data_IF_597138443120
#
_entry.id   IF_597138443120
#
_cell.length_a   1.000
_cell.length_b   1.000
_cell.length_c   1.000
_cell.angle_alpha   90.00
_cell.angle_beta   90.00
_cell.angle_gamma   90.00
#
_symmetry.space_group_name_H-M   'P 1'
#
loop_
_entity.id
_entity.type
_entity.pdbx_description
1 polymer ?
#
# COMPACT_ATOMS: atom_id res chain seq x y z
N UNK A 1 26.95 51.37 5.96
CA UNK A 1 27.01 52.78 5.67
C UNK A 1 26.24 52.96 4.05
N UNK A 2 24.80 53.39 3.96
CA UNK A 2 24.03 53.99 4.48
C UNK A 2 23.71 54.91 3.03
N UNK A 3 22.30 55.16 3.31
CA UNK A 3 21.88 56.00 2.00
C UNK A 3 20.70 55.38 0.96
N UNK A 4 19.47 54.89 0.65
CA UNK A 4 18.82 55.30 1.64
C UNK A 4 17.19 54.89 0.90
N UNK A 5 16.01 54.44 1.45
CA UNK A 5 15.25 54.13 0.55
C UNK A 5 14.02 55.53 0.89
N UNK A 6 13.03 55.19 0.40
CA UNK A 6 11.79 56.27 0.02
C UNK A 6 11.21 56.18 -0.91
N UNK A 7 10.30 55.24 -1.75
CA UNK A 7 9.01 55.27 -1.03
C UNK A 7 7.55 55.65 -1.95
N UNK A 8 6.53 54.93 -2.16
CA UNK A 8 5.34 55.51 -2.75
C UNK A 8 5.45 55.48 -4.16
N UNK A 9 4.05 54.58 -4.80
CA UNK A 9 2.89 54.43 -4.30
C UNK A 9 2.61 53.10 -5.13
N UNK A 10 1.67 52.55 -4.57
CA UNK A 10 0.76 51.46 -5.20
C UNK A 10 -0.20 51.47 -6.34
N UNK A 11 -0.78 50.06 -6.64
CA UNK A 11 -2.05 50.25 -7.03
C UNK A 11 -2.24 50.83 -9.15
N UNK A 12 -1.95 49.50 -9.94
CA UNK A 12 -3.42 49.97 -10.47
C UNK A 12 -3.31 48.17 -11.23
N UNK A 13 -4.11 47.60 -11.10
CA UNK A 13 -4.68 46.05 -11.01
C UNK A 13 -5.31 46.02 -12.45
N UNK A 14 -5.20 45.35 -12.84
CA UNK A 14 -6.00 44.82 -14.10
C UNK A 14 -6.64 45.28 -15.48
N UNK A 15 -6.07 44.81 -16.48
CA UNK A 15 -6.86 44.63 -17.69
C UNK A 15 -6.30 45.47 -18.92
N UNK A 16 -5.48 44.34 -19.74
CA UNK A 16 -5.44 44.53 -21.50
C UNK A 16 -5.12 43.14 -22.25
N UNK A 17 -5.93 41.70 -22.47
CA UNK A 17 -5.83 41.91 -23.94
C UNK A 17 -4.64 41.22 -24.63
N UNK A 18 -4.98 40.02 -24.69
CA UNK A 18 -4.52 38.67 -25.72
C UNK A 18 -3.45 39.56 -26.97
N UNK A 19 -2.76 38.70 -27.01
CA UNK A 19 -1.99 38.70 -28.19
C UNK A 19 -1.26 37.11 -28.05
N UNK A 20 -1.69 36.15 -29.20
CA UNK A 20 -1.29 34.97 -29.10
C UNK A 20 0.14 35.21 -30.07
N UNK A 21 1.03 34.18 -29.93
CA UNK A 21 2.07 34.52 -30.50
C UNK A 21 2.20 33.21 -31.24
N UNK A 22 2.30 33.51 -33.29
CA UNK A 22 2.16 32.20 -34.17
C UNK A 22 3.18 31.59 -33.34
N UNK A 23 2.96 30.31 -33.75
CA UNK A 23 3.85 28.76 -33.47
C UNK A 23 4.22 29.11 -35.15
N UNK A 24 5.87 28.22 -35.59
CA UNK A 24 6.28 27.99 -36.23
C UNK A 24 5.47 26.41 -36.96
N UNK A 25 5.13 26.08 -38.49
CA UNK A 25 5.14 25.13 -38.77
C UNK A 25 6.32 24.31 -38.64
N UNK A 26 6.16 22.82 -38.60
CA UNK A 26 7.57 22.42 -38.88
C UNK A 26 7.28 21.57 -40.35
N UNK A 27 8.70 21.22 -40.67
CA UNK A 27 8.66 20.82 -42.01
C UNK A 27 8.27 19.72 -42.14
N UNK A 28 7.56 18.70 -43.56
CA UNK A 28 7.71 17.27 -44.04
C UNK A 28 8.95 16.49 -43.98
N UNK A 29 8.95 15.51 -43.25
CA UNK A 29 10.56 14.95 -44.04
C UNK A 29 9.75 13.72 -43.95
N UNK A 30 10.51 13.00 -44.89
CA UNK A 30 10.21 12.03 -45.60
C UNK A 30 10.35 10.54 -44.97
N UNK A 31 9.72 9.67 -45.56
CA UNK A 31 9.20 8.37 -44.68
C UNK A 31 10.92 7.23 -44.70
N UNK A 32 10.95 6.80 -43.62
CA UNK A 32 11.69 5.38 -43.51
C UNK A 32 10.72 4.33 -42.41
N UNK A 33 10.51 3.28 -43.88
CA UNK A 33 9.56 2.44 -42.78
C UNK A 33 10.51 1.22 -42.26
N UNK A 34 10.63 1.71 -40.84
CA UNK A 34 11.41 0.06 -40.52
C UNK A 34 9.79 -0.43 -39.39
N UNK A 35 9.46 -1.52 -40.35
CA UNK A 35 9.24 -2.72 -40.27
C UNK A 35 9.48 -3.79 -38.99
N UNK A 36 9.46 -3.56 -37.54
CA UNK A 36 10.03 -4.75 -36.30
C UNK A 36 8.79 -5.71 -36.44
N UNK A 37 9.40 -6.61 -36.25
CA UNK A 37 8.81 -7.91 -36.65
C UNK A 37 8.22 -8.38 -35.07
N UNK A 38 6.76 -9.08 -35.63
CA UNK A 38 5.61 -9.15 -34.65
C UNK A 38 6.66 -9.74 -33.23
N UNK A 39 6.12 -9.35 -31.84
CA UNK A 39 5.92 -10.32 -30.61
C UNK A 39 5.52 -11.16 -30.45
N UNK A 40 6.05 -12.24 -30.23
CA UNK A 40 4.94 -13.55 -29.91
C UNK A 40 4.16 -13.07 -28.93
N UNK A 41 2.58 -12.90 -28.99
CA UNK A 41 1.72 -12.99 -27.98
C UNK A 41 1.60 -13.89 -26.89
N UNK A 42 1.32 -13.71 -25.85
CA UNK A 42 1.43 -14.67 -24.81
C UNK A 42 0.19 -15.02 -24.95
N UNK A 43 -0.08 -16.35 -24.45
CA UNK A 43 -1.48 -17.27 -24.69
C UNK A 43 -2.41 -16.72 -23.96
N UNK A 44 -3.69 -16.08 -23.96
CA UNK A 44 -4.43 -15.77 -23.15
C UNK A 44 -5.41 -16.81 -21.92
N UNK A 45 -4.07 -16.55 -21.13
CA UNK A 45 -4.38 -17.47 -19.99
C UNK A 45 -5.76 -16.68 -19.02
N UNK A 46 -6.80 -17.07 -18.65
CA UNK A 46 -7.63 -16.97 -18.05
C UNK A 46 -7.30 -16.48 -16.90
N UNK A 47 -6.73 -14.83 -15.90
CA UNK A 47 -6.73 -14.73 -14.70
C UNK A 47 -8.16 -14.29 -14.34
N UNK A 48 -8.64 -14.92 -13.58
CA UNK A 48 -10.03 -14.78 -12.60
C UNK A 48 -9.94 -13.25 -12.28
N UNK A 49 -10.87 -12.38 -12.21
CA UNK A 49 -10.98 -11.44 -11.48
C UNK A 49 -10.81 -11.52 -10.30
N UNK A 50 -10.96 -10.39 -9.06
CA UNK A 50 -10.47 -10.62 -7.69
C UNK A 50 -10.64 -11.61 -6.60
N UNK A 51 -9.35 -12.32 -6.41
CA UNK A 51 -9.90 -13.07 -5.29
C UNK A 51 -11.10 -13.05 -4.40
N UNK A 52 -11.88 -14.06 -4.24
CA UNK A 52 -12.66 -14.17 -3.14
C UNK A 52 -11.49 -14.98 -2.18
N UNK A 53 -11.12 -14.04 -0.92
CA UNK A 53 -10.91 -15.24 0.33
C UNK A 53 -11.39 -16.30 1.04
N UNK A 54 -11.33 -17.55 1.02
CA UNK A 54 -12.14 -18.80 1.64
C UNK A 54 -12.92 -18.17 2.68
N UNK A 55 -14.04 -18.61 2.76
CA UNK A 55 -15.18 -18.21 4.17
C UNK A 55 -15.20 -18.85 5.19
N UNK A 56 -14.38 -18.38 6.54
CA UNK A 56 -13.83 -19.69 7.99
C UNK A 56 -15.25 -19.17 8.57
N UNK A 57 -16.45 -20.51 7.76
CA UNK A 57 -17.61 -20.50 8.93
C UNK A 57 -18.28 -21.76 8.73
N UNK A 58 -18.25 -22.73 10.04
CA UNK A 58 -19.26 -22.91 10.78
C UNK A 58 -18.85 -24.06 11.95
N UNK A 59 -19.18 -23.48 13.22
CA UNK A 59 -19.39 -24.80 14.16
C UNK A 59 -20.55 -25.52 14.24
N UNK A 60 -19.98 -26.61 14.55
CA UNK A 60 -21.33 -27.21 15.73
C UNK A 60 -21.29 -27.14 16.96
N UNK A 61 -22.11 -27.51 18.02
CA UNK A 61 -22.31 -27.22 19.36
C UNK A 61 -22.15 -28.33 20.37
N UNK A 62 -21.23 -27.94 21.18
CA UNK A 62 -20.81 -29.07 22.26
C UNK A 62 -20.93 -28.28 23.78
N UNK A 63 -22.02 -29.16 24.27
CA UNK A 63 -22.71 -29.06 25.43
C UNK A 63 -21.55 -29.29 26.59
N UNK A 64 -20.65 -28.62 27.59
CA UNK A 64 -20.43 -29.32 28.82
C UNK A 64 -19.62 -27.83 30.15
N UNK A 65 -20.08 -28.10 31.08
CA UNK A 65 -19.90 -27.18 32.51
C UNK A 65 -19.76 -28.10 33.30
N UNK A 66 -19.13 -27.83 34.60
CA UNK A 66 -18.32 -27.04 34.88
C UNK A 66 -16.93 -27.65 35.29
N UNK A 67 -15.79 -27.09 35.56
CA UNK A 67 -14.35 -27.44 36.49
C UNK A 67 -13.45 -26.11 36.53
N UNK A 68 -13.97 -25.75 37.95
CA UNK A 68 -13.49 -24.27 38.94
C UNK A 68 -12.06 -25.01 38.93
N UNK A 69 -11.02 -24.01 38.65
CA UNK A 69 -9.84 -23.46 39.02
C UNK A 69 -9.74 -21.99 38.64
N UNK A 70 -9.49 -20.87 39.35
CA UNK A 70 -8.97 -19.78 39.34
C UNK A 70 -8.27 -19.63 40.69
N UNK A 71 -7.34 -18.96 40.53
CA UNK A 71 -6.22 -18.63 39.69
C UNK A 71 -4.71 -18.15 40.61
N UNK A 72 -3.79 -18.98 39.50
CA UNK A 72 -2.67 -18.44 40.06
C UNK A 72 -1.54 -17.22 38.72
N UNK A 73 -1.64 -16.23 39.19
CA UNK A 73 -0.16 -15.31 38.78
C UNK A 73 -0.56 -15.04 37.01
N UNK A 74 -1.19 -14.32 36.74
CA UNK A 74 -1.07 -13.45 35.48
C UNK A 74 -0.13 -11.81 35.88
N UNK A 75 1.17 -12.02 36.41
CA UNK A 75 1.82 -10.86 36.83
C UNK A 75 3.38 -11.00 36.43
N UNK A 76 3.40 -12.18 35.61
CA UNK A 76 5.15 -12.43 35.28
C UNK A 76 5.35 -11.71 34.03
N UNK A 77 4.50 -12.09 33.17
CA UNK A 77 4.34 -11.73 31.88
C UNK A 77 4.07 -10.33 30.54
N UNK A 78 4.13 -9.57 31.63
CA UNK A 78 3.84 -8.27 31.45
C UNK A 78 5.33 -7.35 31.66
N UNK A 79 6.48 -7.22 32.07
CA UNK A 79 7.60 -6.49 32.50
C UNK A 79 8.36 -6.41 30.96
N UNK A 80 7.47 -5.95 30.24
CA UNK A 80 8.68 -5.78 28.95
C UNK A 80 9.26 -4.75 29.50
N UNK A 81 11.10 -4.71 29.56
CA UNK A 81 11.98 -3.68 30.20
C UNK A 81 11.64 -2.40 29.19
N UNK A 82 11.35 -1.07 30.41
CA UNK A 82 10.60 0.22 30.01
C UNK A 82 11.50 1.26 28.61
N UNK A 83 12.36 -0.22 28.29
CA UNK A 83 13.10 1.00 26.82
C UNK A 83 12.84 0.05 25.51
N UNK A 84 12.24 -1.05 25.45
CA UNK A 84 11.69 -2.09 24.47
C UNK A 84 10.05 -1.70 23.73
N UNK A 85 10.39 -1.59 22.54
CA UNK A 85 9.62 -1.17 21.75
C UNK A 85 8.40 -2.39 22.08
N UNK A 86 7.24 -2.44 21.47
CA UNK A 86 5.87 -3.25 22.15
C UNK A 86 5.82 -4.36 21.26
N UNK A 87 6.28 -4.09 20.03
CA UNK A 87 6.53 -4.69 18.73
C UNK A 87 7.56 -5.53 18.50
N UNK A 88 8.66 -5.79 19.49
CA UNK A 88 9.87 -6.15 19.29
C UNK A 88 9.81 -7.52 20.14
N UNK A 89 8.81 -7.52 21.58
CA UNK A 89 8.79 -8.39 22.18
C UNK A 89 7.52 -9.01 22.72
N UNK A 90 6.70 -9.27 22.23
CA UNK A 90 5.12 -9.37 22.20
C UNK A 90 4.97 -10.82 21.21
N UNK A 91 4.14 -11.76 21.11
CA UNK A 91 3.42 -12.14 20.17
C UNK A 91 2.60 -11.72 19.73
N UNK A 92 2.09 -11.74 18.39
CA UNK A 92 1.12 -10.89 17.46
C UNK A 92 0.29 -11.33 18.52
N UNK A 93 -0.48 -12.17 18.82
CA UNK A 93 -1.81 -12.75 19.76
C UNK A 93 -1.68 -11.71 21.04
N UNK A 94 -0.64 -11.52 21.93
CA UNK A 94 -0.33 -10.80 23.09
C UNK A 94 -0.40 -9.04 22.73
N UNK A 95 -1.03 -8.57 21.58
CA UNK A 95 -1.22 -7.46 21.22
C UNK A 95 -2.49 -7.01 21.90
N UNK A 96 -3.06 -5.76 22.27
CA UNK A 96 -4.17 -5.28 22.30
C UNK A 96 -4.88 -5.16 20.76
N UNK A 97 -5.89 -4.28 20.65
CA UNK A 97 -6.52 -3.99 19.17
C UNK A 97 -5.82 -2.85 19.13
N UNK A 98 -5.70 -1.86 20.02
CA UNK A 98 -4.80 -0.69 19.47
C UNK A 98 -3.56 -0.77 19.67
N UNK A 99 -2.60 -1.67 19.70
CA UNK A 99 -1.39 -2.18 19.51
C UNK A 99 -1.15 -2.78 18.11
N UNK A 100 -1.97 -3.71 18.44
CA UNK A 100 -2.20 -4.12 16.55
C UNK A 100 -2.46 -3.45 15.30
N UNK A 101 -3.50 -2.55 15.42
CA UNK A 101 -4.10 -1.69 14.51
C UNK A 101 -2.59 -0.49 14.52
N UNK A 102 -2.15 -0.03 14.80
CA UNK A 102 -0.83 0.50 15.03
C UNK A 102 0.39 0.68 14.62
N UNK A 103 0.09 -0.71 14.08
CA UNK A 103 1.30 -1.50 13.12
C UNK A 103 0.69 -1.37 11.31
N UNK A 104 -0.11 -0.85 11.68
CA UNK A 104 -0.57 -0.22 10.14
C UNK A 104 0.56 0.97 9.72
N UNK A 105 1.14 1.11 9.00
CA UNK A 105 1.96 2.32 8.20
C UNK A 105 0.99 3.21 7.72
N UNK A 106 -0.39 2.80 6.78
CA UNK A 106 -1.17 3.81 5.96
C UNK A 106 -0.50 3.49 4.39
N UNK A 107 0.15 3.07 3.90
CA UNK A 107 0.91 2.77 2.86
C UNK A 107 -0.55 2.55 1.69
N UNK A 108 -1.29 1.91 1.77
CA UNK A 108 -2.61 1.73 1.19
C UNK A 108 -2.27 0.16 0.07
N UNK A 109 -0.89 -0.17 0.31
CA UNK A 109 -0.80 -1.17 -0.70
C UNK A 109 -2.09 -2.19 -0.71
N UNK A 110 -2.19 -2.67 0.64
CA UNK A 110 -3.10 -4.07 1.31
C UNK A 110 -5.03 -3.48 0.26
N UNK A 111 -4.85 -1.99 0.20
CA UNK A 111 -6.12 -2.10 -0.29
C UNK A 111 -6.22 -1.73 -1.82
N UNK A 112 -5.04 -2.18 -2.96
CA UNK A 112 -5.00 -2.47 -4.19
C UNK A 112 -5.69 -3.24 -4.88
N UNK A 113 -5.80 -3.69 -6.19
CA UNK A 113 -6.90 -5.36 -6.25
C UNK A 113 -5.72 -5.94 -6.53
N UNK A 114 -5.93 -7.71 -6.14
CA UNK A 114 -5.36 -8.58 -6.32
C UNK A 114 -5.98 -9.63 -7.14
N UNK A 115 -5.24 -9.67 -8.14
CA UNK A 115 -5.62 -10.92 -9.30
C UNK A 115 -5.17 -12.61 -8.95
N UNK A 116 -5.71 -13.48 -8.53
CA UNK A 116 -4.78 -14.44 -8.67
C UNK A 116 -5.18 -15.54 -9.59
N UNK A 117 -3.76 -16.15 -10.15
CA UNK A 117 -4.13 -16.86 -11.32
C UNK A 117 -4.21 -18.31 -11.00
N UNK A 118 -5.25 -18.79 -11.97
CA UNK A 118 -6.16 -20.11 -11.68
C UNK A 118 -5.23 -21.11 -11.82
N UNK A 119 -4.27 -21.60 -12.01
CA UNK A 119 -3.09 -22.89 -12.48
C UNK A 119 -2.25 -22.83 -10.96
N UNK A 120 -1.42 -21.66 -10.45
CA UNK A 120 -0.68 -21.53 -9.85
C UNK A 120 -1.01 -20.73 -8.46
N UNK A 121 -2.24 -20.41 -8.11
CA UNK A 121 -2.74 -19.95 -7.13
C UNK A 121 -1.41 -18.20 -6.54
N UNK A 122 -0.64 -17.87 -7.52
CA UNK A 122 -0.05 -16.98 -7.56
C UNK A 122 -0.95 -15.49 -7.48
N UNK A 123 -0.47 -14.26 -6.75
CA UNK A 123 -0.70 -13.37 -6.67
C UNK A 123 -0.20 -12.13 -7.29
N UNK A 124 -0.85 -11.76 -8.26
CA UNK A 124 -0.47 -10.04 -9.17
C UNK A 124 -0.93 -9.35 -8.54
N UNK A 125 -0.34 -8.06 -7.96
CA UNK A 125 -0.91 -6.67 -7.97
C UNK A 125 -0.93 -5.40 -8.84
N UNK A 126 -2.20 -5.00 -8.87
CA UNK A 126 -2.43 -4.07 -9.66
C UNK A 126 -2.26 -2.34 -8.99
N UNK A 127 -2.32 -1.66 -9.96
CA UNK A 127 -2.55 -0.46 -10.03
C UNK A 127 -3.70 0.07 -9.78
N UNK A 128 -4.57 -0.46 -9.48
CA UNK A 128 -6.11 -0.24 -9.49
C UNK A 128 -6.66 -0.36 -7.62
N UNK A 129 -7.03 0.67 -6.82
CA UNK A 129 -7.59 0.87 -5.78
C UNK A 129 -8.96 -0.03 -4.96
N UNK A 130 -9.37 -0.72 -4.18
CA UNK A 130 -10.67 -0.74 -4.15
C UNK A 130 -11.45 0.50 -3.96
N UNK A 131 -12.90 0.39 -4.27
CA UNK A 131 -14.17 1.33 -3.97
C UNK A 131 -13.93 1.96 -2.72
N UNK A 132 -13.52 1.87 -2.05
CA UNK A 132 -12.93 2.39 0.14
C UNK A 132 -11.46 3.03 -0.55
N UNK A 133 -10.39 3.01 -1.00
CA UNK A 133 -9.61 3.45 -1.13
C UNK A 133 -9.70 5.39 -1.26
N UNK A 134 -9.19 6.15 -0.72
CA UNK A 134 -8.87 7.33 -0.99
C UNK A 134 -7.42 7.47 -1.19
N UNK A 135 -7.43 7.51 -2.67
CA UNK A 135 -5.43 7.14 -3.21
C UNK A 135 -4.65 8.44 -2.64
N UNK A 136 -5.35 10.25 -2.38
CA UNK A 136 -4.62 10.60 -1.80
C UNK A 136 -3.92 10.21 -0.54
N UNK A 137 -4.97 9.97 0.42
CA UNK A 137 -4.41 10.08 1.96
C UNK A 137 -3.97 8.72 2.21
N UNK A 138 -4.46 8.00 1.47
CA UNK A 138 -3.76 6.29 1.28
C UNK A 138 -4.58 5.63 2.51
N UNK A 139 -5.84 5.98 2.71
CA UNK A 139 -6.59 4.98 3.68
C UNK A 139 -8.05 4.94 2.87
N UNK A 140 -8.32 3.45 3.83
CA UNK A 140 -10.06 3.34 4.03
C UNK A 140 -11.14 4.65 4.26
N UNK A 141 -11.87 4.98 3.55
CA UNK A 141 -12.79 5.84 3.84
C UNK A 141 -13.71 5.72 4.58
N UNK A 142 -14.02 4.07 5.01
CA UNK A 142 -14.98 3.40 6.07
C UNK A 142 -14.08 2.39 6.21
N UNK A 143 -13.40 2.51 7.50
CA UNK A 143 -12.55 1.29 7.54
C UNK A 143 -13.35 0.52 8.60
N UNK A 144 -13.98 1.25 9.60
CA UNK A 144 -14.86 -0.09 10.58
C UNK A 144 -16.23 -1.16 9.88
N UNK A 145 -16.45 -0.19 8.56
CA UNK A 145 -17.52 -1.05 8.05
C UNK A 145 -17.52 -1.90 6.57
N UNK A 146 -16.13 -1.64 6.34
CA UNK A 146 -15.31 -1.78 4.93
C UNK A 146 -15.93 -3.12 4.47
N UNK A 147 -16.06 -4.46 5.55
CA UNK A 147 -16.68 -6.00 4.73
C UNK A 147 -18.10 -5.63 4.40
N UNK A 148 -19.30 -4.46 4.68
CA UNK A 148 -20.36 -4.91 4.31
C UNK A 148 -20.42 -4.00 3.14
N UNK A 149 -18.95 -3.27 2.59
CA UNK A 149 -18.95 -2.79 0.73
C UNK A 149 -18.30 -3.33 -0.07
N UNK A 150 -17.29 -3.68 0.53
CA UNK A 150 -16.53 -4.64 0.12
C UNK A 150 -16.36 -6.02 0.67
N UNK A 151 -16.94 -7.29 0.40
CA UNK A 151 -17.01 -7.96 1.15
C UNK A 151 -15.54 -8.95 1.02
N UNK A 152 -14.88 -9.11 0.28
CA UNK A 152 -13.45 -9.56 -0.23
C UNK A 152 -12.16 -8.96 0.90
N UNK A 153 -12.33 -7.56 1.37
CA UNK A 153 -11.66 -7.30 2.15
C UNK A 153 -11.50 -7.81 3.04
N UNK A 154 -10.26 -8.24 3.54
CA UNK A 154 -9.53 -9.26 4.51
C UNK A 154 -9.35 -8.14 5.89
N UNK A 155 -9.80 -8.79 6.50
CA UNK A 155 -9.82 -8.34 8.15
C UNK A 155 -8.08 -9.25 9.03
N UNK A 156 -6.99 -8.09 8.45
CA UNK A 156 -5.60 -8.67 9.15
C UNK A 156 -5.78 -8.95 10.68
N UNK A 157 -5.68 -9.87 10.71
CA UNK A 157 -5.68 -10.84 12.03
C UNK A 157 -4.58 -10.80 12.41
N UNK A 158 -3.82 -11.40 13.33
CA UNK A 158 -2.57 -12.63 13.84
C UNK A 158 -2.62 -13.19 12.75
N UNK A 159 -3.99 -14.23 13.10
CA UNK A 159 -3.86 -15.70 12.32
C UNK A 159 -3.63 -15.39 10.91
N UNK A 160 -4.46 -14.69 10.01
CA UNK A 160 -4.49 -14.08 8.98
C UNK A 160 -3.17 -13.68 8.39
N UNK A 161 -2.21 -12.70 9.09
CA UNK A 161 -1.21 -12.57 8.68
C UNK A 161 -0.11 -13.60 9.09
N UNK A 162 -0.42 -14.70 9.76
CA UNK A 162 0.63 -15.55 9.24
C UNK A 162 0.92 -16.75 7.89
N UNK A 163 -0.87 -17.06 7.31
CA UNK A 163 -0.99 -17.31 6.08
C UNK A 163 -0.96 -16.71 4.73
N UNK A 164 -1.18 -15.66 5.26
CA UNK A 164 -1.20 -14.75 4.14
C UNK A 164 -0.07 -14.28 3.39
N UNK A 165 0.47 -14.70 2.00
CA UNK A 165 1.88 -14.56 0.92
C UNK A 165 2.03 -13.40 0.59
N UNK A 166 0.95 -12.16 0.30
CA UNK A 166 0.59 -11.32 -0.71
C UNK A 166 1.10 -9.66 0.26
N UNK A 167 1.37 -10.10 1.24
CA UNK A 167 1.96 -9.12 1.99
C UNK A 167 2.85 -8.09 1.72
N UNK A 168 2.97 -6.74 1.58
CA UNK A 168 4.04 -6.47 0.98
C UNK A 168 5.45 -6.35 1.88
N UNK A 169 6.77 -6.85 1.41
CA UNK A 169 7.85 -7.16 2.03
C UNK A 169 7.78 -5.72 3.02
N UNK A 170 7.81 -4.61 3.21
CA UNK A 170 7.53 -3.41 3.68
C UNK A 170 6.77 -3.65 4.73
N UNK A 171 5.61 -3.97 5.08
CA UNK A 171 4.18 -4.18 5.57
C UNK A 171 4.47 -4.24 7.09
N UNK A 172 4.19 -3.21 8.27
CA UNK A 172 4.12 -3.43 9.31
C UNK A 172 4.35 -5.18 9.83
N UNK A 173 3.26 -5.47 9.90
CA UNK A 173 2.59 -6.28 9.86
C UNK A 173 3.21 -8.04 9.75
N UNK A 174 3.92 -8.17 8.78
CA UNK A 174 4.72 -9.16 8.06
C UNK A 174 6.17 -8.52 8.56
N UNK A 175 6.83 -7.57 8.84
CA UNK A 175 7.70 -7.27 9.74
C UNK A 175 7.80 -7.82 11.25
N UNK A 176 6.76 -7.33 12.00
CA UNK A 176 6.69 -7.27 13.07
C UNK A 176 6.02 -9.25 13.17
N UNK A 177 5.37 -10.23 12.66
CA UNK A 177 5.05 -11.59 12.36
C UNK A 177 6.38 -12.44 12.00
N UNK A 178 7.32 -11.60 10.87
CA UNK A 178 9.03 -12.43 11.10
C UNK A 178 10.04 -12.01 11.67
N UNK A 179 9.51 -10.80 12.84
CA UNK A 179 10.59 -10.86 13.83
C UNK A 179 11.34 -9.70 13.47
N UNK A 180 11.47 -9.05 12.24
CA UNK A 180 11.96 -7.67 12.05
C UNK A 180 11.83 -6.54 12.52
N UNK A 181 12.49 -5.55 12.99
CA UNK A 181 11.86 -4.21 12.90
C UNK A 181 11.39 -3.49 11.60
N UNK A 182 10.35 -2.27 12.68
CA UNK A 182 9.91 -1.52 12.11
C UNK A 182 11.09 -0.45 11.39
N UNK A 183 10.39 -0.30 10.54
CA UNK A 183 11.98 0.85 9.16
C UNK A 183 11.78 2.51 9.97
N UNK A 184 12.25 3.24 9.85
CA UNK A 184 12.73 4.34 10.10
C UNK A 184 11.69 5.08 9.86
N UNK A 185 10.90 5.48 8.97
CA UNK A 185 9.79 5.91 7.85
C UNK A 185 8.57 5.40 8.68
N UNK A 186 8.50 4.23 9.26
CA UNK A 186 7.03 3.59 9.95
C UNK A 186 6.57 5.09 11.05
N UNK A 187 5.56 4.69 11.31
CA UNK A 187 4.82 5.86 12.22
C UNK A 187 5.23 5.72 13.62
N UNK A 188 5.18 4.00 14.20
CA UNK A 188 5.77 3.71 15.55
C UNK A 188 7.03 4.29 15.66
N UNK A 189 7.95 4.98 14.57
CA UNK A 189 9.41 5.25 14.56
C UNK A 189 9.45 6.61 14.84
N UNK A 190 8.93 7.02 13.52
CA UNK A 190 8.89 8.79 13.05
C UNK A 190 8.12 9.37 13.89
N UNK A 191 6.77 8.80 14.25
CA UNK A 191 5.83 9.72 15.25
C UNK A 191 4.79 10.02 14.08
N UNK A 192 4.91 9.79 12.62
CA UNK A 192 4.25 10.57 11.84
C UNK A 192 3.65 9.67 10.56
N UNK A 193 2.97 9.92 10.24
CA UNK A 193 2.34 9.21 8.81
C UNK A 193 2.95 9.77 7.34
N UNK A 194 3.46 10.91 7.65
CA UNK A 194 4.29 11.68 6.38
C UNK A 194 5.33 11.03 6.10
N UNK A 195 5.99 10.34 6.74
CA UNK A 195 7.11 9.86 6.13
C UNK A 195 7.08 8.52 5.32
N UNK A 196 5.81 7.73 5.63
CA UNK A 196 5.27 7.23 4.41
C UNK A 196 5.68 7.08 3.17
N UNK A 197 5.21 8.50 3.06
CA UNK A 197 5.23 9.16 1.59
C UNK A 197 6.37 9.19 1.20
N UNK A 198 7.37 10.14 1.94
CA UNK A 198 8.29 10.55 2.19
C UNK A 198 9.37 9.46 1.69
N UNK A 199 9.45 8.30 2.01
CA UNK A 199 10.05 6.92 2.05
C UNK A 199 9.78 6.59 0.60
N UNK A 200 8.44 6.95 -0.14
CA UNK A 200 7.76 5.92 -1.25
C UNK A 200 7.26 5.10 -1.16
N UNK A 201 7.08 4.39 0.10
CA UNK A 201 6.27 3.23 0.30
C UNK A 201 4.58 3.19 -0.08
N UNK A 202 3.93 4.75 0.11
CA UNK A 202 2.42 4.74 0.27
C UNK A 202 2.02 4.45 -1.68
N UNK A 203 1.36 4.45 -1.65
CA UNK A 203 0.43 4.10 -3.22
C UNK A 203 -0.06 5.72 -3.59
N UNK A 204 0.18 6.43 -2.88
CA UNK A 204 -0.18 8.09 -3.11
C UNK A 204 0.87 7.86 -4.66
N UNK A 205 -0.28 8.58 -5.73
CA UNK A 205 0.21 9.32 -6.96
C UNK A 205 0.73 7.93 -7.88
N UNK A 206 -0.15 7.06 -7.23
CA UNK A 206 0.93 5.85 -8.23
C UNK A 206 -0.68 4.94 -8.31
N UNK A 207 -1.65 5.46 -8.01
CA UNK A 207 -3.43 4.63 -8.42
C UNK A 207 -3.81 5.09 -9.29
N UNK A 208 -4.25 4.20 -10.49
CA UNK A 208 -5.15 4.58 -11.40
C UNK A 208 -6.44 4.74 -11.70
N UNK A 209 -7.05 4.27 -10.77
CA UNK A 209 -8.22 4.45 -10.60
C UNK A 209 -9.31 3.76 -9.62
N UNK A 210 -10.33 3.07 -9.26
CA UNK A 210 -11.05 3.22 -8.45
C UNK A 210 -11.44 1.62 -9.07
N UNK A 211 -12.02 0.30 -8.46
CA UNK A 211 -12.12 -0.64 -9.21
C UNK A 211 -13.70 -0.97 -10.29
N UNK A 212 -14.62 -0.12 -9.55
CA UNK A 212 -15.67 0.57 -10.44
C UNK A 212 -15.52 1.31 -11.98
N UNK A 213 -14.38 2.06 -12.09
CA UNK A 213 -13.46 2.36 -13.27
C UNK A 213 -13.51 1.15 -13.87
N UNK A 214 -12.89 0.26 -14.21
CA UNK A 214 -12.26 -0.84 -14.40
C UNK A 214 -13.11 -2.20 -14.85
N UNK A 215 -13.10 -2.69 -16.19
CA UNK A 215 -13.91 -3.76 -16.10
C UNK A 215 -12.72 -5.05 -15.94
N UNK A 216 -13.00 -6.30 -15.61
CA UNK A 216 -12.50 -7.01 -14.72
C UNK A 216 -10.96 -8.15 -16.01
N UNK A 217 -11.41 -7.91 -17.17
CA UNK A 217 -10.30 -7.97 -17.98
C UNK A 217 -9.73 -7.11 -18.08
N UNK A 218 -10.29 -5.49 -18.16
CA UNK A 218 -9.18 -4.37 -18.27
C UNK A 218 -7.80 -4.35 -16.94
N UNK A 219 -8.23 -5.04 -15.90
CA UNK A 219 -7.16 -5.26 -14.70
C UNK A 219 -5.84 -5.93 -14.92
N UNK A 220 -5.99 -7.03 -15.84
CA UNK A 220 -4.80 -7.72 -16.50
C UNK A 220 -4.04 -6.53 -17.04
N UNK A 221 -4.16 -5.67 -17.78
CA UNK A 221 -3.07 -4.65 -18.18
C UNK A 221 -2.69 -3.87 -17.18
N UNK A 222 -3.47 -3.86 -15.91
CA UNK A 222 -2.85 -3.15 -15.01
C UNK A 222 -2.18 -3.72 -13.42
N UNK A 223 -1.35 -4.84 -13.98
CA UNK A 223 -0.40 -5.80 -12.99
C UNK A 223 0.92 -4.99 -13.01
N UNK A 224 0.70 -4.71 -11.59
CA UNK A 224 2.27 -3.90 -11.56
C UNK A 224 2.90 -4.85 -10.77
N UNK A 225 4.64 -4.66 -10.63
CA UNK A 225 5.49 -5.27 -8.97
C UNK A 225 6.14 -4.44 -8.16
N UNK A 226 5.62 -3.23 -8.38
CA UNK A 226 6.27 -2.07 -7.00
C UNK A 226 5.07 -2.61 -6.14
N UNK A 227 4.43 -2.77 -5.93
CA UNK A 227 3.38 -2.85 -4.54
C UNK A 227 4.32 -3.88 -3.34
N UNK A 228 4.47 -5.15 -4.57
CA UNK A 228 5.87 -6.42 -3.78
C UNK A 228 7.06 -6.14 -3.65
N UNK A 229 7.49 -5.25 -4.04
CA UNK A 229 9.19 -4.89 -4.01
C UNK A 229 8.92 -3.64 -2.92
N UNK A 230 10.42 -3.83 -2.01
CA UNK A 230 11.05 -3.06 -1.44
C UNK A 230 11.70 -1.52 -2.42
N UNK A 231 11.12 -0.66 -2.13
CA UNK A 231 11.94 0.68 -2.86
C UNK A 231 13.06 0.87 -2.42
N UNK A 232 13.97 0.55 -1.22
CA UNK A 232 14.99 0.83 -1.06
C UNK A 232 16.08 -0.88 -1.31
N UNK A 233 15.81 -1.60 -1.65
CA UNK A 233 16.12 -3.18 -2.17
C UNK A 233 16.61 -3.03 -3.61
N UNK A 234 16.18 -1.75 -4.58
CA UNK A 234 16.86 -1.78 -5.59
C UNK A 234 18.34 -2.12 -6.24
N UNK A 235 18.85 -2.78 -6.57
CA UNK A 235 20.43 -3.13 -6.95
C UNK A 235 21.32 -1.71 -7.61
N UNK A 236 20.33 -1.10 -8.37
CA UNK A 236 20.45 0.11 -9.19
C UNK A 236 21.10 1.28 -8.58
N UNK A 237 20.42 1.17 -7.21
CA UNK A 237 20.98 2.47 -6.12
C UNK A 237 21.93 1.90 -5.53
N UNK A 238 23.43 1.01 -5.63
CA UNK A 238 24.66 0.63 -5.35
C UNK A 238 26.15 1.35 -5.74
N UNK A 239 25.92 2.44 -5.33
CA UNK A 239 27.24 3.28 -5.94
C UNK A 239 28.27 2.50 -6.30
N UNK A 240 28.63 1.26 -5.13
CA UNK A 240 29.83 0.46 -5.20
C UNK A 240 29.80 -0.72 -6.63
N UNK A 241 28.61 -0.82 -7.19
CA UNK A 241 28.55 -2.11 -7.99
C UNK A 241 29.49 -2.05 -9.07
N UNK A 242 30.82 -1.04 -9.10
CA UNK A 242 31.83 -0.86 -9.97
C UNK A 242 33.27 -0.28 -9.66
N UNK A 243 33.61 -1.55 -9.31
CA UNK A 243 35.68 -1.69 -9.57
C UNK A 243 35.99 -2.35 -10.07
#
# INVERSE_FOLDING_TARGET
MGHGCADTTSQDCAASRRRACPRPRPAAGEGSSFRSPPHPRPASRRLRGPAPVADARKSPPGTSLPGKATPLSSKAENSLKAGTPFWRGKSLEAFSPAEWESLCDGCGRCCLLKLEDEDTAEIHYTDVGCTLLDAATCRCRDYARRQKKVPDCVRLTPEAVRTLTWLPPTCGYRLVRDGHDLPWWHPLVSGTRRTVHEAGISVRDRVSGTEEEFETEELLDRIVDWPGQDPHDDPHDDPQAGE
#
